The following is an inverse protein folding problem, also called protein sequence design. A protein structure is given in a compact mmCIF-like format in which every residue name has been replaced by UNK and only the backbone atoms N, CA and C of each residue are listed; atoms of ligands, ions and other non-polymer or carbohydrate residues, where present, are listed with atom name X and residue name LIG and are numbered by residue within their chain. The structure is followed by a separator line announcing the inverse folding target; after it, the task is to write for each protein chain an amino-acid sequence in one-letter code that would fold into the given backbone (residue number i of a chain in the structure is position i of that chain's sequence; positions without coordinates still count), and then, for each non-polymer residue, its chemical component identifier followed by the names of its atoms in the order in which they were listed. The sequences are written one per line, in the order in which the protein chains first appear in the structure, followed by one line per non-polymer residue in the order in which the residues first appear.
data_IF_334500283684
#
_entry.id   IF_334500283684
#
_cell.length_a   1.000
_cell.length_b   1.000
_cell.length_c   1.000
_cell.angle_alpha   90.00
_cell.angle_beta   90.00
_cell.angle_gamma   90.00
#
_symmetry.space_group_name_H-M   'P 1'
#
loop_
_entity.id
_entity.type
_entity.pdbx_description
1 polymer ?
#
# COMPACT_ATOMS: atom_id res chain seq x y z
N UNK A 1 -11.25 19.41 46.00
CA UNK A 1 -11.60 19.67 44.58
C UNK A 1 -12.77 20.03 44.36
N UNK A 2 -13.35 21.46 43.60
CA UNK A 2 -14.35 21.76 43.64
C UNK A 2 -15.14 20.74 42.06
N UNK A 3 -15.96 20.74 42.56
CA UNK A 3 -16.85 19.83 41.52
C UNK A 3 -16.18 20.53 39.36
N UNK A 4 -16.95 21.62 39.15
CA UNK A 4 -16.13 21.91 38.29
C UNK A 4 -14.31 22.21 38.05
N UNK A 5 -13.81 21.68 38.77
CA UNK A 5 -12.23 21.81 38.56
C UNK A 5 -11.93 19.96 38.23
N UNK A 6 -12.85 19.13 38.79
CA UNK A 6 -12.82 17.78 38.17
C UNK A 6 -13.25 17.72 36.95
N UNK A 7 -14.19 18.19 36.41
CA UNK A 7 -14.55 18.49 34.85
C UNK A 7 -14.05 19.01 33.80
N UNK A 8 -13.40 19.80 34.47
CA UNK A 8 -12.23 20.70 33.43
C UNK A 8 -11.33 19.78 33.32
N UNK A 9 -10.90 18.89 34.33
CA UNK A 9 -9.55 17.71 33.98
C UNK A 9 -10.37 16.51 33.49
N UNK A 10 -11.14 16.43 33.71
CA UNK A 10 -11.80 15.35 32.63
C UNK A 10 -12.16 15.35 30.99
N UNK A 11 -12.46 16.94 30.88
CA UNK A 11 -12.29 17.48 29.12
C UNK A 11 -11.09 17.22 28.76
N UNK A 12 -9.86 17.63 29.80
CA UNK A 12 -8.97 18.28 29.24
C UNK A 12 -8.01 16.66 29.09
N UNK A 13 -8.17 15.64 29.51
CA UNK A 13 -7.84 14.13 29.91
C UNK A 13 -8.33 13.72 28.12
N UNK A 14 -9.90 14.23 28.37
CA UNK A 14 -9.85 13.66 26.91
C UNK A 14 -9.60 13.88 25.71
N UNK A 15 -9.26 15.52 25.75
CA UNK A 15 -9.02 16.33 24.68
C UNK A 15 -7.97 15.18 24.34
N UNK A 16 -6.77 15.56 25.47
CA UNK A 16 -5.36 14.44 25.04
C UNK A 16 -5.40 13.67 24.60
N UNK A 17 -6.44 12.39 24.73
CA UNK A 17 -6.14 11.18 24.70
C UNK A 17 -6.54 11.19 23.28
N UNK A 18 -7.41 12.13 22.91
CA UNK A 18 -8.06 12.38 21.17
C UNK A 18 -6.54 12.52 20.51
N UNK A 19 -6.08 13.89 21.08
CA UNK A 19 -4.80 14.19 20.05
C UNK A 19 -3.64 13.04 20.02
N UNK A 20 -3.48 12.61 21.28
CA UNK A 20 -2.45 11.40 21.35
C UNK A 20 -2.70 10.51 20.44
N UNK A 21 -4.25 9.89 20.35
CA UNK A 21 -4.75 8.99 19.12
C UNK A 21 -4.71 9.45 17.86
N UNK A 22 -4.97 10.53 17.53
CA UNK A 22 -4.77 10.84 16.18
C UNK A 22 -2.92 11.41 15.94
N UNK A 23 -2.30 11.88 16.69
CA UNK A 23 -0.77 11.89 16.51
C UNK A 23 0.04 10.43 16.15
N UNK A 24 -0.43 9.32 16.80
CA UNK A 24 -0.17 7.69 16.96
C UNK A 24 -0.43 7.61 15.67
N UNK A 25 -1.52 7.54 15.34
CA UNK A 25 -2.01 6.81 13.98
C UNK A 25 -1.60 7.78 12.55
N UNK A 26 -1.14 8.70 13.09
CA UNK A 26 -0.28 9.17 11.69
C UNK A 26 1.17 9.00 12.03
N UNK A 27 1.67 8.59 12.84
CA UNK A 27 2.88 8.19 12.86
C UNK A 27 3.28 6.90 12.53
N UNK A 28 2.11 5.99 12.90
CA UNK A 28 1.99 4.72 11.89
C UNK A 28 1.96 4.29 10.97
N UNK A 29 1.18 5.08 10.00
CA UNK A 29 0.72 5.10 8.71
C UNK A 29 2.07 5.82 7.89
N UNK A 30 2.91 6.84 8.71
CA UNK A 30 3.68 7.04 7.91
C UNK A 30 5.18 5.59 8.05
N UNK A 31 5.21 5.41 8.86
CA UNK A 31 6.05 4.27 8.64
C UNK A 31 5.55 3.29 8.42
N UNK A 32 4.26 2.71 8.06
CA UNK A 32 4.24 1.82 7.00
C UNK A 32 3.91 2.44 5.93
N UNK A 33 4.17 3.16 5.41
CA UNK A 33 4.44 3.65 4.23
C UNK A 33 5.64 4.05 3.78
N UNK A 34 6.77 4.72 4.33
CA UNK A 34 8.07 4.07 4.57
C UNK A 34 8.63 2.57 4.31
N UNK A 35 8.31 1.88 4.95
CA UNK A 35 7.91 0.32 4.85
C UNK A 35 7.63 -0.40 3.32
N UNK A 36 6.66 0.01 3.07
CA UNK A 36 6.20 -0.25 1.54
C UNK A 36 7.19 -0.14 0.42
N UNK A 37 7.39 1.63 0.99
CA UNK A 37 8.11 1.96 -0.71
C UNK A 37 9.22 1.35 -0.39
N UNK A 38 10.31 0.71 0.91
CA UNK A 38 11.58 -0.05 0.84
C UNK A 38 10.96 -1.43 0.43
N UNK A 39 9.84 -2.23 0.50
CA UNK A 39 9.58 -3.85 0.42
C UNK A 39 9.39 -3.60 -1.41
N UNK A 40 8.33 -2.53 -1.57
CA UNK A 40 8.24 -2.37 -3.11
C UNK A 40 9.46 -2.09 -4.16
N UNK A 41 10.54 -1.47 -3.41
CA UNK A 41 11.85 -1.10 -4.18
C UNK A 41 12.71 -2.67 -4.74
N UNK A 42 12.55 -3.88 -3.70
CA UNK A 42 12.24 -5.25 -4.51
C UNK A 42 11.88 -5.82 -5.12
N UNK A 43 10.82 -5.00 -5.58
CA UNK A 43 10.00 -5.63 -7.22
C UNK A 43 10.65 -6.22 -8.58
N UNK A 44 11.91 -5.29 -8.35
CA UNK A 44 12.45 -5.49 -9.48
C UNK A 44 12.98 -6.81 -10.30
N UNK A 45 12.94 -6.88 -11.60
CA UNK A 45 12.88 -8.17 -11.94
C UNK A 45 14.58 -8.20 -13.12
N UNK A 46 15.51 -7.34 -13.29
CA UNK A 46 16.72 -7.18 -13.75
C UNK A 46 17.41 -5.88 -13.97
N UNK A 47 18.90 -5.84 -13.70
CA UNK A 47 19.51 -4.44 -13.51
C UNK A 47 19.05 -3.50 -14.33
N UNK A 48 18.95 -2.34 -13.49
CA UNK A 48 18.71 -1.35 -14.37
C UNK A 48 17.25 -0.86 -13.79
N UNK A 49 15.76 -1.66 -13.77
CA UNK A 49 14.92 -1.67 -13.44
C UNK A 49 14.07 -1.58 -12.35
N UNK A 50 13.07 -0.50 -11.94
CA UNK A 50 13.17 -0.19 -10.19
C UNK A 50 11.93 -0.12 -10.48
N UNK A 51 11.11 -0.42 -9.13
CA UNK A 51 9.75 -0.52 -8.65
C UNK A 51 9.67 0.47 -7.19
N UNK A 52 9.15 1.25 -7.58
CA UNK A 52 8.49 2.49 -6.68
C UNK A 52 6.91 2.57 -6.32
N UNK A 53 6.86 3.02 -5.27
CA UNK A 53 5.22 3.57 -4.88
C UNK A 53 5.13 5.07 -5.21
N UNK A 54 3.86 5.09 -5.77
CA UNK A 54 3.68 6.19 -6.36
C UNK A 54 2.40 6.50 -5.59
N UNK A 55 1.50 6.00 -5.40
CA UNK A 55 0.73 6.02 -4.34
C UNK A 55 -0.53 4.85 -3.12
N UNK A 56 -0.41 5.37 -2.27
CA UNK A 56 -1.18 4.12 -1.64
C UNK A 56 -2.65 5.02 -1.04
N UNK A 57 -3.93 4.57 -1.44
CA UNK A 57 -5.06 5.60 -0.80
C UNK A 57 -6.32 4.62 -0.38
N UNK A 58 -6.24 4.95 0.79
CA UNK A 58 -7.45 4.01 1.44
C UNK A 58 -9.31 4.68 1.05
N UNK A 59 -9.97 3.81 0.38
CA UNK A 59 -11.48 3.83 0.91
C UNK A 59 -12.28 3.27 1.17
N UNK A 60 -14.04 3.20 1.29
CA UNK A 60 -14.72 2.40 1.99
C UNK A 60 -14.66 1.38 1.49
N UNK A 61 -14.08 0.01 1.77
CA UNK A 61 -14.16 -1.44 1.06
C UNK A 61 -13.18 -1.50 0.08
N UNK A 62 -11.94 -0.37 -0.52
CA UNK A 62 -11.17 -0.36 -1.47
C UNK A 62 -9.82 0.14 -0.71
N UNK A 63 -8.62 -0.65 -1.20
CA UNK A 63 -7.33 0.05 -1.01
C UNK A 63 -6.68 0.08 -2.18
N UNK A 64 -6.50 1.05 -2.74
CA UNK A 64 -5.48 1.80 -4.00
C UNK A 64 -4.23 1.75 -4.01
N UNK A 65 -3.87 0.97 -4.88
CA UNK A 65 -1.98 0.75 -4.87
C UNK A 65 -1.60 1.14 -6.17
N UNK A 66 -0.41 2.06 -6.00
CA UNK A 66 -0.15 2.81 -7.64
C UNK A 66 1.71 2.37 -7.04
N UNK A 67 1.96 1.35 -8.77
CA UNK A 67 3.37 1.02 -8.30
C UNK A 67 3.64 1.22 -9.79
N UNK A 68 5.05 2.91 -9.91
CA UNK A 68 5.77 2.76 -11.12
C UNK A 68 7.07 1.79 -11.45
N UNK A 69 7.43 1.34 -12.45
CA UNK A 69 8.21 0.84 -13.08
C UNK A 69 9.03 1.36 -13.73
N UNK A 70 10.21 1.75 -13.13
CA UNK A 70 11.32 2.78 -14.44
C UNK A 70 12.15 1.43 -14.91
N UNK A 71 12.76 1.97 -16.22
CA UNK A 71 13.69 1.41 -17.05
C UNK A 71 12.97 0.12 -17.37
N UNK A 72 11.42 0.04 -17.62
CA UNK A 72 10.64 -0.31 -18.86
C UNK A 72 9.99 0.29 -19.11
N UNK A 73 9.72 -0.30 -20.71
CA UNK A 73 8.38 0.49 -21.88
C UNK A 73 7.77 -0.14 -22.47
N UNK A 74 6.81 0.35 -22.93
CA UNK A 74 6.09 -0.56 -24.62
C UNK A 74 6.28 -0.51 -25.18
N UNK A 75 7.30 0.46 -25.66
CA UNK A 75 8.11 -0.51 -26.71
C UNK A 75 9.50 -1.36 -26.79
N UNK A 76 9.56 -2.10 -25.49
CA UNK A 76 10.22 -2.84 -25.33
C UNK A 76 9.63 -4.13 -25.99
N UNK A 77 10.80 -4.53 -27.00
CA UNK A 77 10.62 -6.32 -27.65
C UNK A 77 10.14 -7.32 -26.51
N UNK A 78 10.50 -7.29 -25.66
CA UNK A 78 9.60 -8.14 -24.24
C UNK A 78 8.72 -7.96 -23.08
N UNK A 79 7.76 -6.77 -23.87
CA UNK A 79 6.82 -5.94 -23.29
C UNK A 79 6.13 -6.70 -22.42
N UNK A 80 5.41 -7.59 -22.94
CA UNK A 80 4.41 -8.82 -23.00
C UNK A 80 4.82 -9.79 -21.60
N UNK A 81 6.21 -10.52 -22.14
CA UNK A 81 6.67 -10.65 -20.89
C UNK A 81 7.27 -10.86 -19.77
N UNK A 82 7.80 -9.34 -19.68
CA UNK A 82 8.35 -8.86 -18.50
C UNK A 82 6.84 -8.11 -17.55
N UNK A 83 5.36 -7.73 -18.43
CA UNK A 83 4.17 -7.51 -18.03
C UNK A 83 3.89 -8.08 -16.78
N UNK A 84 4.37 -9.58 -17.63
CA UNK A 84 3.58 -10.80 -16.89
C UNK A 84 4.17 -11.36 -15.85
N UNK A 85 5.52 -11.49 -15.61
CA UNK A 85 6.52 -11.44 -14.39
C UNK A 85 6.48 -10.73 -13.45
N UNK A 86 6.08 -8.85 -14.10
CA UNK A 86 6.00 -8.06 -13.03
C UNK A 86 4.17 -8.16 -12.27
N UNK A 87 3.12 -8.48 -13.07
CA UNK A 87 1.88 -9.45 -11.84
C UNK A 87 2.12 -10.17 -11.44
N UNK A 88 2.81 -11.20 -12.03
CA UNK A 88 3.07 -12.16 -10.90
C UNK A 88 3.73 -11.87 -9.42
N UNK A 89 4.83 -10.92 -9.47
CA UNK A 89 5.41 -10.69 -8.78
C UNK A 89 4.81 -9.78 -7.63
N UNK A 90 4.06 -8.74 -8.33
CA UNK A 90 3.30 -7.84 -7.32
C UNK A 90 2.37 -8.47 -6.36
N UNK A 91 1.33 -9.70 -7.40
CA UNK A 91 0.74 -10.47 -6.49
C UNK A 91 1.38 -11.48 -5.44
N UNK A 92 2.55 -12.25 -5.77
CA UNK A 92 3.03 -12.45 -4.84
C UNK A 92 3.17 -11.74 -3.41
N UNK A 93 4.27 -10.08 -3.73
CA UNK A 93 4.23 -9.43 -3.00
C UNK A 93 2.97 -8.76 -1.78
N UNK A 94 1.83 -8.31 -2.65
CA UNK A 94 0.65 -8.31 -1.94
C UNK A 94 0.09 -8.92 -0.85
N UNK A 95 0.46 -10.22 -1.62
CA UNK A 95 -0.15 -11.64 -0.26
C UNK A 95 0.32 -11.78 0.40
N UNK A 96 1.99 -11.56 0.34
CA UNK A 96 2.86 -11.99 1.42
C UNK A 96 3.09 -10.71 2.20
N UNK A 97 2.87 -9.36 2.06
CA UNK A 97 3.84 -7.77 2.82
C UNK A 97 2.58 -7.81 4.12
N UNK A 98 3.43 -7.67 5.01
CA UNK A 98 2.25 -7.50 6.23
C UNK A 98 1.71 -6.32 6.69
N UNK A 99 2.44 -4.95 5.65
CA UNK A 99 1.51 -4.00 5.79
C UNK A 99 0.41 -4.03 4.95
N UNK A 100 0.33 -4.73 3.58
CA UNK A 100 -1.09 -4.84 2.95
C UNK A 100 -1.89 -6.15 3.07
N UNK A 101 -1.23 -6.78 4.09
CA UNK A 101 -2.19 -8.08 5.00
C UNK A 101 -3.34 -7.30 5.43
N UNK A 102 -3.10 -6.20 6.45
CA UNK A 102 -3.83 -5.95 7.32
C UNK A 102 -4.96 -5.31 6.60
N UNK A 103 -4.70 -5.07 5.34
CA UNK A 103 -6.19 -4.61 4.59
C UNK A 103 -7.00 -5.60 4.09
N UNK A 104 -6.56 -6.54 3.26
CA UNK A 104 -6.74 -8.42 2.96
C UNK A 104 -7.46 -8.57 4.03
N UNK A 105 -7.29 -8.52 5.38
CA UNK A 105 -7.71 -9.46 6.43
C UNK A 105 -9.12 -8.64 7.15
N UNK A 106 -8.84 -7.30 7.05
CA UNK A 106 -10.19 -6.17 6.70
C UNK A 106 -11.63 -6.19 6.04
N UNK A 107 -11.29 -7.56 4.97
CA UNK A 107 -12.16 -7.93 4.09
C UNK A 107 -12.23 -6.85 2.51
N UNK A 108 -11.15 -5.51 2.33
CA UNK A 108 -10.62 -4.83 1.71
C UNK A 108 -10.44 -5.42 0.25
N UNK A 109 -10.84 -5.27 -0.81
CA UNK A 109 -10.31 -5.57 -2.24
C UNK A 109 -8.72 -4.94 -2.10
N UNK A 110 -7.66 -5.18 -2.68
CA UNK A 110 -6.39 -4.05 -3.02
C UNK A 110 -6.59 -4.17 -4.25
N UNK A 111 -6.49 -3.12 -5.21
CA UNK A 111 -6.54 -2.51 -6.22
C UNK A 111 -5.51 -2.50 -6.80
N UNK A 112 -4.03 -3.09 -7.71
CA UNK A 112 -2.87 -2.68 -7.79
C UNK A 112 -3.08 -1.95 -9.16
N UNK A 113 -2.78 -0.75 -9.49
CA UNK A 113 -1.72 -0.06 -10.71
C UNK A 113 -0.37 -0.74 -10.93
N UNK A 114 0.15 -0.90 -11.88
CA UNK A 114 1.03 -1.14 -12.25
C UNK A 114 1.29 -0.13 -13.57
N UNK A 115 2.13 0.78 -13.54
CA UNK A 115 2.46 2.20 -14.45
C UNK A 115 4.07 1.96 -14.90
N UNK A 116 4.31 2.12 -15.94
CA UNK A 116 5.47 2.30 -16.62
C UNK A 116 5.64 3.93 -16.17
N UNK A 117 6.96 3.94 -15.45
CA UNK A 117 7.58 5.03 -15.18
C UNK A 117 6.61 5.56 -14.01
N UNK A 118 6.92 7.14 -14.16
CA UNK A 118 6.14 7.86 -12.88
C UNK A 118 5.00 8.15 -13.46
N UNK A 119 4.12 8.16 -14.51
CA UNK A 119 2.81 8.72 -15.08
C UNK A 119 2.12 7.86 -15.12
N UNK A 120 0.85 8.01 -13.79
CA UNK A 120 -0.32 7.64 -13.38
C UNK A 120 -1.29 7.07 -15.01
N UNK A 121 -1.05 8.03 -15.95
CA UNK A 121 -1.88 7.56 -17.07
C UNK A 121 -1.41 6.22 -17.88
N UNK A 122 -0.14 5.98 -17.13
CA UNK A 122 0.51 5.00 -18.74
C UNK A 122 0.39 3.52 -17.75
N UNK A 123 -0.67 3.02 -17.13
CA UNK A 123 -1.01 1.88 -16.30
C UNK A 123 -0.90 0.55 -17.70
N UNK A 124 -0.27 -0.39 -16.94
CA UNK A 124 0.37 -1.16 -18.00
C UNK A 124 -0.53 -2.63 -17.79
N UNK A 125 -0.55 -2.80 -16.47
CA UNK A 125 -1.96 -3.76 -15.41
C UNK A 125 -2.56 -3.21 -14.20
N UNK A 126 -3.52 -3.80 -14.27
CA UNK A 126 -4.45 -3.56 -13.43
C UNK A 126 -5.10 -5.10 -12.39
N UNK A 127 -4.60 -5.00 -11.33
CA UNK A 127 -4.90 -6.49 -10.36
C UNK A 127 -5.89 -6.11 -9.08
N UNK A 128 -6.56 -6.58 -9.14
CA UNK A 128 -7.87 -6.86 -7.98
C UNK A 128 -7.75 -8.08 -7.21
N UNK A 129 -7.03 -7.97 -6.00
CA UNK A 129 -6.56 -8.80 -5.26
C UNK A 129 -7.28 -8.49 -3.94
N UNK A 130 -7.72 -9.82 -3.75
CA UNK A 130 -8.70 -10.00 -2.27
C UNK A 130 -7.79 -11.32 -1.26
N UNK A 131 -8.46 -11.62 -0.50
CA UNK A 131 -8.03 -12.75 0.60
C UNK A 131 -7.81 -14.09 0.04
N UNK A 132 -9.32 -14.28 -0.36
CA UNK A 132 -9.22 -15.47 -1.21
C UNK A 132 -8.55 -15.40 -2.46
N UNK A 133 -7.91 -14.34 -3.21
CA UNK A 133 -7.62 -14.03 -4.55
C UNK A 133 -5.68 -15.08 -3.40
N UNK A 134 -5.65 -14.82 -2.58
CA UNK A 134 -4.04 -14.97 -1.84
C UNK A 134 -4.26 -16.34 -1.78
N UNK A 135 -5.39 -17.06 -0.77
CA UNK A 135 -5.13 -18.35 -0.19
C UNK A 135 -5.12 -19.20 -1.28
N UNK A 136 -5.54 -18.97 -2.30
CA UNK A 136 -5.54 -19.61 -3.78
C UNK A 136 -4.13 -20.06 -3.99
N UNK A 137 -2.96 -19.08 -3.86
CA UNK A 137 -1.52 -19.36 -3.84
C UNK A 137 -0.80 -20.48 -3.48
N UNK A 138 -1.64 -20.77 -1.99
CA UNK A 138 -0.98 -21.71 -0.92
C UNK A 138 0.38 -20.83 -0.28
N UNK A 139 0.26 -19.78 -0.26
CA UNK A 139 1.30 -19.03 -0.12
C UNK A 139 0.80 -18.97 1.88
#
# INVERSE_FOLDING_TARGET
MNQKNTQLVRVLVGVLGLIFSIIYNAINRENEYVRLESDIAQLHLKDGEHAKLLSLYESTGVTSLEIGVEGFSRSDALFEEKKNQYKAKTLNFVCTNDVLKKYLDSEAQIIVDLTVGKNLADIIANLNITSARCSRLGL
#
